data_IF_795265348019
#
_entry.id   IF_795265348019
#
_cell.length_a   1.000
_cell.length_b   1.000
_cell.length_c   1.000
_cell.angle_alpha   90.00
_cell.angle_beta   90.00
_cell.angle_gamma   90.00
#
_symmetry.space_group_name_H-M   'P 1'
#
loop_
_entity.id
_entity.type
_entity.pdbx_description
1 polymer ?
#
# COMPACT_ATOMS: atom_id res chain seq x y z
N UNK A 1 50.57 -76.68 1.16
CA UNK A 1 49.98 -76.12 0.57
C UNK A 1 48.71 -75.65 1.14
N UNK A 2 49.49 -74.24 1.95
CA UNK A 2 48.56 -73.24 2.53
C UNK A 2 49.23 -71.70 2.04
N UNK A 3 48.70 -70.39 2.05
CA UNK A 3 49.16 -69.61 1.64
C UNK A 3 49.12 -68.73 0.36
N UNK A 4 48.09 -69.14 -0.70
CA UNK A 4 47.54 -68.22 -1.32
C UNK A 4 45.99 -67.39 -1.82
N UNK A 5 45.53 -68.33 -0.91
CA UNK A 5 43.80 -67.76 -0.60
C UNK A 5 44.01 -66.34 -0.01
N UNK A 6 45.16 -65.65 0.95
CA UNK A 6 44.64 -64.51 1.37
C UNK A 6 45.07 -63.20 0.61
N UNK A 7 45.71 -63.39 -0.44
CA UNK A 7 45.97 -62.39 -1.38
C UNK A 7 45.45 -61.65 -2.29
N UNK A 8 44.27 -62.69 -2.65
CA UNK A 8 43.06 -62.40 -3.53
C UNK A 8 41.89 -61.76 -3.30
N UNK A 9 41.71 -62.08 -1.49
CA UNK A 9 40.52 -60.59 -1.16
C UNK A 9 40.82 -59.37 -1.15
N UNK A 10 42.68 -58.94 -0.57
CA UNK A 10 43.06 -57.56 -0.50
C UNK A 10 42.46 -57.02 -1.77
N UNK A 11 42.73 -57.31 -2.70
CA UNK A 11 42.66 -56.94 -4.68
C UNK A 11 42.05 -56.72 -5.03
N UNK A 12 40.59 -57.41 -4.24
CA UNK A 12 39.10 -57.62 -4.93
C UNK A 12 38.58 -56.15 -3.64
N UNK A 13 39.06 -55.74 -2.25
CA UNK A 13 38.37 -54.60 -1.63
C UNK A 13 38.96 -53.66 -2.28
N UNK A 14 40.28 -53.35 -3.01
CA UNK A 14 40.90 -52.10 -3.73
C UNK A 14 40.52 -51.40 -4.72
N UNK A 15 39.45 -52.19 -5.64
CA UNK A 15 38.53 -51.58 -7.29
C UNK A 15 37.52 -51.24 -6.83
N UNK A 16 36.90 -51.24 -6.10
CA UNK A 16 35.48 -51.20 -5.42
C UNK A 16 35.73 -49.79 -4.90
N UNK A 17 37.44 -49.39 -4.08
CA UNK A 17 37.19 -47.93 -3.38
C UNK A 17 37.30 -46.75 -4.66
N UNK A 18 37.73 -47.29 -5.82
CA UNK A 18 38.29 -45.93 -6.55
C UNK A 18 36.67 -45.76 -7.60
N UNK A 19 35.93 -46.56 -8.08
CA UNK A 19 34.61 -46.53 -8.11
C UNK A 19 33.64 -45.70 -7.55
N UNK A 20 33.46 -45.84 -6.22
CA UNK A 20 32.80 -45.15 -5.52
C UNK A 20 33.16 -43.60 -5.61
N UNK A 21 34.57 -43.18 -5.63
CA UNK A 21 34.58 -41.99 -5.40
C UNK A 21 34.37 -41.76 -6.29
N UNK A 22 34.87 -41.83 -7.55
CA UNK A 22 34.61 -40.73 -8.28
C UNK A 22 33.12 -40.40 -9.17
N UNK A 23 32.25 -41.66 -8.96
CA UNK A 23 30.82 -40.67 -8.96
C UNK A 23 30.70 -40.45 -7.84
N UNK A 24 31.02 -39.86 -6.69
CA UNK A 24 30.41 -39.51 -5.70
C UNK A 24 30.75 -37.91 -5.83
N UNK A 25 32.27 -37.47 -6.30
CA UNK A 25 32.86 -36.12 -6.60
C UNK A 25 31.74 -35.54 -8.00
N UNK A 26 31.60 -36.32 -9.05
CA UNK A 26 30.58 -35.88 -9.94
C UNK A 26 29.20 -35.27 -9.76
N UNK A 27 28.41 -35.96 -8.69
CA UNK A 27 27.46 -36.35 -8.43
C UNK A 27 27.31 -34.64 -7.35
N UNK A 28 28.48 -34.76 -6.33
CA UNK A 28 28.22 -33.44 -5.83
C UNK A 28 28.45 -31.87 -6.43
N UNK A 29 29.36 -32.44 -7.62
CA UNK A 29 29.19 -30.55 -8.32
C UNK A 29 28.42 -30.72 -9.08
N UNK A 30 27.28 -31.26 -9.31
CA UNK A 30 25.84 -30.89 -10.11
C UNK A 30 24.98 -30.37 -8.97
N UNK A 31 25.36 -31.18 -8.02
CA UNK A 31 24.01 -31.04 -6.36
C UNK A 31 24.97 -29.90 -6.59
N UNK A 32 26.00 -29.29 -6.60
CA UNK A 32 26.31 -27.77 -5.54
C UNK A 32 25.88 -27.01 -6.82
N UNK A 33 25.79 -26.83 -8.16
CA UNK A 33 25.72 -26.05 -9.26
C UNK A 33 24.20 -26.05 -9.00
N UNK A 34 23.36 -27.28 -9.27
CA UNK A 34 21.99 -27.06 -9.35
C UNK A 34 21.36 -26.24 -7.55
N UNK A 35 21.69 -26.57 -6.66
CA UNK A 35 21.84 -25.49 -5.47
C UNK A 35 22.46 -24.26 -5.45
N UNK A 36 23.08 -23.62 -5.81
CA UNK A 36 23.59 -22.50 -6.59
C UNK A 36 22.92 -22.20 -7.48
N UNK A 37 22.42 -22.38 -8.50
CA UNK A 37 21.15 -22.14 -9.18
C UNK A 37 19.64 -21.81 -8.68
N UNK A 38 19.41 -22.78 -7.52
CA UNK A 38 17.89 -22.44 -7.25
C UNK A 38 18.12 -21.07 -5.91
N UNK A 39 19.51 -21.10 -5.14
CA UNK A 39 19.74 -19.99 -4.56
C UNK A 39 19.55 -18.59 -4.82
N UNK A 40 20.27 -18.70 -6.47
CA UNK A 40 20.14 -17.41 -6.91
C UNK A 40 18.97 -17.31 -7.97
N UNK A 41 17.63 -18.29 -7.89
CA UNK A 41 16.44 -17.99 -8.62
C UNK A 41 15.93 -17.59 -7.21
N UNK A 42 15.86 -18.17 -5.80
CA UNK A 42 15.12 -17.69 -4.70
C UNK A 42 15.56 -15.78 -4.64
N UNK A 43 16.33 -15.48 -4.34
CA UNK A 43 17.51 -14.25 -4.13
C UNK A 43 16.72 -13.69 -5.35
N UNK A 44 16.23 -14.13 -6.83
CA UNK A 44 16.21 -13.03 -7.69
C UNK A 44 14.61 -12.92 -7.37
N UNK A 45 13.87 -13.76 -7.13
CA UNK A 45 12.40 -14.15 -6.82
C UNK A 45 12.06 -13.18 -5.70
N UNK A 46 12.68 -13.24 -4.68
CA UNK A 46 12.70 -12.44 -3.39
C UNK A 46 13.13 -11.18 -3.66
N UNK A 47 14.11 -10.98 -4.56
CA UNK A 47 14.13 -9.42 -5.07
C UNK A 47 13.22 -8.59 -5.74
N UNK A 48 12.40 -9.40 -6.88
CA UNK A 48 11.61 -9.23 -7.10
C UNK A 48 10.19 -8.93 -7.24
N UNK A 49 9.80 -9.76 -5.82
CA UNK A 49 8.90 -9.74 -4.94
C UNK A 49 9.10 -8.53 -4.21
N UNK A 50 9.44 -7.74 -3.44
CA UNK A 50 10.08 -6.55 -3.04
C UNK A 50 10.37 -5.68 -3.48
N UNK A 51 10.95 -5.42 -4.89
CA UNK A 51 10.83 -4.43 -5.77
C UNK A 51 9.02 -4.17 -6.14
N UNK A 52 8.43 -5.07 -5.99
CA UNK A 52 6.86 -4.40 -6.56
C UNK A 52 6.18 -4.18 -5.49
N UNK A 53 5.95 -4.73 -4.04
CA UNK A 53 5.85 -4.36 -3.15
C UNK A 53 6.41 -2.76 -2.59
N UNK A 54 7.53 -2.65 -2.78
CA UNK A 54 8.27 -1.62 -2.24
C UNK A 54 7.62 -0.34 -2.95
N UNK A 55 7.75 -0.36 -4.69
CA UNK A 55 6.74 0.47 -5.76
C UNK A 55 5.40 0.37 -5.43
N UNK A 56 4.88 -0.48 -4.70
CA UNK A 56 2.98 -0.02 -4.15
C UNK A 56 3.00 0.59 -3.10
N UNK A 57 3.62 0.32 -2.22
CA UNK A 57 3.60 1.30 -1.10
C UNK A 57 4.18 2.67 -1.22
N UNK A 58 5.17 2.67 -2.47
CA UNK A 58 5.54 4.76 -2.37
C UNK A 58 4.15 5.37 -3.27
N UNK A 59 3.23 4.39 -4.10
CA UNK A 59 2.22 5.17 -4.94
C UNK A 59 0.74 4.95 -3.77
N UNK A 60 0.36 4.32 -2.97
CA UNK A 60 -0.37 4.21 -1.98
C UNK A 60 -0.58 4.86 -1.18
N UNK A 61 1.18 4.94 -0.46
CA UNK A 61 0.59 5.48 1.08
C UNK A 61 0.72 6.99 0.81
N UNK A 62 1.07 8.06 -0.35
CA UNK A 62 1.02 9.31 -0.31
C UNK A 62 -0.66 9.59 -0.87
N UNK A 63 -1.17 8.95 -1.69
CA UNK A 63 -3.04 8.85 -1.83
C UNK A 63 -3.47 8.99 -0.46
N UNK A 64 -3.32 7.84 -0.22
CA UNK A 64 -4.05 7.33 1.52
C UNK A 64 -4.04 8.51 2.65
N UNK A 65 -2.72 9.43 2.19
CA UNK A 65 -2.46 10.92 3.12
C UNK A 65 -2.70 11.87 2.63
N UNK A 66 -3.49 11.76 1.45
CA UNK A 66 -3.89 13.21 0.65
C UNK A 66 -5.24 12.67 0.50
N UNK A 67 -6.07 11.62 0.85
CA UNK A 67 -7.21 11.26 1.16
C UNK A 67 -7.58 11.70 2.48
N UNK A 68 -6.46 11.40 3.58
CA UNK A 68 -6.87 11.44 4.80
C UNK A 68 -7.13 13.10 5.23
N UNK A 69 -6.47 13.50 4.51
CA UNK A 69 -6.71 15.17 4.74
C UNK A 69 -7.86 15.86 3.84
N UNK A 70 -8.36 15.20 2.88
CA UNK A 70 -9.29 15.70 2.48
C UNK A 70 -10.56 15.41 3.28
N UNK A 71 -10.57 14.51 3.86
CA UNK A 71 -10.98 14.35 4.79
C UNK A 71 -11.54 14.75 6.03
N UNK A 72 -10.57 15.38 6.11
CA UNK A 72 -10.13 16.61 7.12
C UNK A 72 -10.48 17.17 7.16
N UNK A 73 -10.42 18.24 5.46
CA UNK A 73 -10.94 19.51 5.17
C UNK A 73 -12.31 19.26 5.15
N UNK A 74 -12.88 18.55 4.68
CA UNK A 74 -14.33 18.27 4.93
C UNK A 74 -15.11 18.22 6.18
N UNK A 75 -14.96 17.53 7.17
CA UNK A 75 -15.13 17.59 8.28
C UNK A 75 -15.30 19.02 8.40
N UNK A 76 -13.87 19.60 8.73
CA UNK A 76 -13.86 20.60 9.23
C UNK A 76 -14.72 22.05 8.81
N UNK A 77 -15.32 21.85 7.36
CA UNK A 77 -16.21 22.82 6.06
C UNK A 77 -17.58 22.34 6.58
N UNK A 78 -17.98 20.96 7.06
CA UNK A 78 -19.12 20.54 7.42
C UNK A 78 -19.76 21.45 9.02
N UNK A 79 -18.96 21.04 9.49
CA UNK A 79 -19.08 21.87 10.68
C UNK A 79 -18.77 24.01 10.39
N UNK A 80 -18.20 24.25 9.58
CA UNK A 80 -18.16 25.45 9.12
C UNK A 80 -19.56 26.12 9.01
N UNK A 81 -20.40 24.84 7.86
CA UNK A 81 -21.28 25.22 7.22
C UNK A 81 -22.55 24.80 8.28
N UNK A 82 -22.83 23.71 9.70
CA UNK A 82 -23.20 24.06 10.49
C UNK A 82 -23.50 25.11 11.06
N UNK A 83 -22.53 25.52 11.84
CA UNK A 83 -22.25 26.91 12.79
C UNK A 83 -22.70 28.21 11.57
N UNK A 84 -22.41 28.09 10.06
CA UNK A 84 -22.87 29.54 9.54
C UNK A 84 -24.67 29.37 9.18
N UNK A 85 -25.18 27.98 9.30
CA UNK A 85 -26.11 28.03 9.09
C UNK A 85 -27.18 28.38 10.59
N UNK A 86 -26.53 27.98 11.79
CA UNK A 86 -27.33 28.03 12.71
C UNK A 86 -26.94 29.53 13.38
N UNK A 87 -25.78 30.33 12.90
CA UNK A 87 -25.98 31.64 13.29
C UNK A 87 -26.97 32.51 12.34
N UNK A 88 -27.41 32.12 10.85
CA UNK A 88 -27.85 32.71 10.41
C UNK A 88 -29.57 32.40 10.50
N UNK A 89 -29.95 31.36 11.43
CA UNK A 89 -31.26 31.20 11.74
C UNK A 89 -31.80 31.67 12.74
N UNK A 90 -30.53 32.05 14.27
CA UNK A 90 -30.50 32.98 14.92
C UNK A 90 -30.55 34.58 14.31
N UNK A 91 -30.33 34.94 13.48
CA UNK A 91 -29.98 36.59 13.42
C UNK A 91 -32.05 36.28 12.46
N UNK A 92 -32.32 35.64 11.79
CA UNK A 92 -33.30 35.72 10.89
C UNK A 92 -34.48 35.68 11.77
N UNK A 93 -34.57 34.87 13.12
CA UNK A 93 -35.39 34.64 14.52
C UNK A 93 -35.15 35.78 14.76
N UNK A 94 -34.49 36.34 15.46
CA UNK A 94 -34.16 37.53 15.71
C UNK A 94 -34.66 39.46 14.75
N UNK A 95 -34.72 39.04 13.37
CA UNK A 95 -35.03 40.11 12.39
C UNK A 95 -36.85 40.50 13.04
N UNK A 96 -37.59 39.70 13.44
CA UNK A 96 -38.96 40.19 13.36
C UNK A 96 -39.35 41.07 14.65
N UNK A 97 -37.96 40.85 15.19
CA UNK A 97 -38.33 41.92 16.88
C UNK A 97 -37.28 43.21 17.02
N UNK A 98 -36.34 43.25 15.80
CA UNK A 98 -35.35 44.20 15.77
C UNK A 98 -35.55 45.51 15.03
N UNK A 99 -35.49 46.81 15.83
CA UNK A 99 -35.21 48.01 15.21
C UNK A 99 -34.46 48.64 14.39
N UNK A 100 -33.29 47.23 14.75
CA UNK A 100 -32.30 47.88 13.06
C UNK A 100 -32.55 46.59 12.35
N UNK A 101 -33.64 46.18 11.62
CA UNK A 101 -33.89 45.54 10.74
C UNK A 101 -32.73 45.31 9.56
N UNK A 102 -32.62 46.20 8.98
CA UNK A 102 -31.45 46.53 7.67
C UNK A 102 -30.38 46.02 8.29
N UNK A 103 -29.56 46.29 8.94
CA UNK A 103 -28.33 45.79 9.71
C UNK A 103 -28.26 44.42 10.17
N UNK A 104 -29.24 43.74 10.24
CA UNK A 104 -29.28 42.11 10.19
C UNK A 104 -29.47 41.69 9.06
N UNK A 105 -30.46 42.11 8.14
CA UNK A 105 -29.95 41.35 6.98
C UNK A 105 -28.91 41.31 6.44
N UNK A 106 -27.95 42.85 6.31
CA UNK A 106 -26.79 42.60 6.00
C UNK A 106 -26.03 42.12 6.34
N UNK A 107 -26.41 41.51 7.85
CA UNK A 107 -25.28 40.40 8.34
C UNK A 107 -25.73 38.76 7.80
N UNK A 108 -27.27 38.84 7.59
CA UNK A 108 -27.62 37.89 7.17
C UNK A 108 -27.14 37.22 5.95
N UNK A 109 -27.00 38.56 4.63
CA UNK A 109 -26.64 38.21 3.28
C UNK A 109 -25.18 38.15 3.22
N UNK A 110 -24.34 38.62 4.26
CA UNK A 110 -22.65 38.57 4.34
C UNK A 110 -22.67 36.63 4.69
N UNK A 111 -23.26 36.31 5.39
CA UNK A 111 -23.22 34.82 6.47
C UNK A 111 -23.55 33.88 5.04
N UNK A 112 -24.74 34.11 4.51
CA UNK A 112 -24.95 33.23 3.16
C UNK A 112 -24.60 33.23 1.97
N UNK A 113 -23.69 34.56 2.01
CA UNK A 113 -22.64 34.60 0.97
C UNK A 113 -21.71 33.28 1.38
N UNK A 114 -21.11 33.60 2.35
CA UNK A 114 -19.97 32.32 2.85
C UNK A 114 -20.67 30.96 3.09
N UNK A 115 -21.39 30.95 3.42
CA UNK A 115 -22.20 29.32 3.19
C UNK A 115 -22.25 29.29 1.78
N UNK A 116 -22.20 29.87 0.84
CA UNK A 116 -22.37 29.32 -0.67
C UNK A 116 -20.77 28.86 -0.97
N UNK A 117 -19.88 29.70 -0.37
CA UNK A 117 -18.92 29.20 -0.55
C UNK A 117 -17.88 27.97 -0.12
N UNK A 118 -18.59 28.03 1.44
CA UNK A 118 -18.35 26.65 1.84
C UNK A 118 -18.93 25.93 1.36
N UNK A 119 -20.23 25.50 0.84
CA UNK A 119 -21.07 24.70 0.17
C UNK A 119 -19.87 23.71 -1.23
N UNK A 120 -19.88 25.01 -1.67
CA UNK A 120 -18.96 25.22 -3.05
C UNK A 120 -17.70 23.85 -2.70
N UNK A 121 -16.73 24.78 -1.69
CA UNK A 121 -15.79 24.48 -0.95
C UNK A 121 -16.12 22.77 -0.65
N UNK A 122 -17.05 22.08 -0.10
CA UNK A 122 -17.46 20.80 0.26
C UNK A 122 -17.99 20.25 -0.76
N UNK A 123 -18.38 20.56 -2.39
CA UNK A 123 -18.40 19.81 -3.54
C UNK A 123 -17.30 19.66 -4.03
N UNK A 124 -16.20 20.75 -3.84
CA UNK A 124 -14.77 20.31 -4.30
C UNK A 124 -14.04 19.36 -3.59
N UNK A 125 -14.23 19.21 -2.32
CA UNK A 125 -13.59 18.07 -1.33
C UNK A 125 -13.74 16.56 -1.80
N UNK A 126 -15.57 16.14 -1.76
CA UNK A 126 -16.20 14.89 -2.29
C UNK A 126 -15.99 14.74 -3.43
N UNK A 127 -15.72 15.74 -4.58
CA UNK A 127 -14.89 14.97 -5.84
C UNK A 127 -14.13 15.04 -5.71
N UNK A 128 -12.98 15.49 -5.12
CA UNK A 128 -11.21 15.22 -4.32
C UNK A 128 -11.22 13.86 -3.70
N UNK A 129 -12.16 13.60 -2.97
CA UNK A 129 -11.86 12.18 -2.29
C UNK A 129 -12.59 11.11 -3.25
N UNK A 130 -13.67 11.25 -4.15
CA UNK A 130 -14.19 9.94 -4.79
C UNK A 130 -13.14 9.45 -5.83
N UNK A 131 -12.62 10.89 -6.53
CA UNK A 131 -11.30 10.42 -7.45
C UNK A 131 -10.41 9.94 -6.82
N UNK A 132 -9.22 9.94 -5.92
CA UNK A 132 -8.44 9.49 -5.24
C UNK A 132 -9.08 7.77 -4.66
N UNK A 133 -10.04 7.53 -4.25
CA UNK A 133 -11.00 6.51 -3.73
C UNK A 133 -10.41 5.57 -5.01
N UNK A 134 -11.05 5.91 -6.25
CA UNK A 134 -11.31 5.35 -7.70
C UNK A 134 -9.69 5.49 -8.16
N UNK A 135 -9.15 6.14 -7.79
CA UNK A 135 -7.60 5.57 -8.33
C UNK A 135 -7.04 4.34 -7.75
N UNK A 136 -7.42 4.99 -6.24
CA UNK A 136 -6.63 3.64 -4.99
C UNK A 136 -7.53 2.14 -5.37
N UNK A 137 -8.57 1.76 -5.08
CA UNK A 137 -9.70 1.21 -6.52
C UNK A 137 -9.13 0.35 -6.95
N UNK A 138 -9.02 1.12 -7.96
CA UNK A 138 -7.77 0.68 -9.67
C UNK A 138 -6.69 0.18 -9.22
N UNK A 139 -6.33 0.40 -8.39
CA UNK A 139 -4.73 -0.01 -8.15
C UNK A 139 -4.66 -1.19 -7.62
N UNK A 140 -5.68 -1.84 -7.14
CA UNK A 140 -5.98 -2.82 -6.00
C UNK A 140 -6.78 -4.09 -7.06
N UNK A 141 -7.34 -3.77 -8.15
CA UNK A 141 -7.83 -4.49 -8.94
C UNK A 141 -6.86 -5.23 -10.35
N UNK A 142 -6.30 -4.16 -10.23
CA UNK A 142 -5.54 -4.85 -11.57
C UNK A 142 -4.41 -5.61 -11.36
N UNK A 143 -4.07 -6.17 -9.86
CA UNK A 143 -3.68 -7.67 -8.84
C UNK A 143 -4.30 -8.73 -9.03
N UNK A 144 -5.50 -8.60 -9.44
CA UNK A 144 -6.18 -10.38 -9.17
C UNK A 144 -6.28 -10.69 -10.82
#
# INVERSE_FOLDING_TARGET
MKNITSFLSIALLMISAYGFAQNSYQSMNNTLLLQRQQTSAALQSQRFGMSLMSNHSKFIAPKQKELDLFNKLLSKNEKRISELEAEIAEKTSSLDNSKNREKIENQIKRKEFWLKIARKEKIKFEKAISALEAEIAVTNTDQK
#
